data_IF_127504708936
#
_entry.id   IF_127504708936
#
_cell.length_a   1.000
_cell.length_b   1.000
_cell.length_c   1.000
_cell.angle_alpha   90.00
_cell.angle_beta   90.00
_cell.angle_gamma   90.00
#
_symmetry.space_group_name_H-M   'P 1'
#
loop_
_entity.id
_entity.type
_entity.pdbx_description
1 polymer ?
#
# COMPACT_ATOMS: atom_id res chain seq x y z
N UNK A 1 -3.95 -6.53 13.44
CA UNK A 1 -3.41 -5.10 13.48
C UNK A 1 -2.46 -5.04 11.90
N UNK A 2 -2.91 -4.65 11.43
CA UNK A 2 -2.32 -3.92 10.45
C UNK A 2 -0.79 -3.23 11.05
N UNK A 3 0.18 -3.25 10.81
CA UNK A 3 1.87 -2.41 11.33
C UNK A 3 1.92 -1.98 10.28
N UNK A 4 1.84 -0.59 9.83
CA UNK A 4 2.15 0.31 8.62
C UNK A 4 3.87 0.85 9.54
N UNK A 5 4.26 1.29 8.21
CA UNK A 5 5.54 2.40 9.14
C UNK A 5 5.93 3.34 8.17
N UNK A 6 6.23 4.80 8.95
CA UNK A 6 6.73 5.42 8.24
C UNK A 6 8.05 5.81 7.82
N UNK A 7 8.04 6.05 6.91
CA UNK A 7 9.76 5.68 5.96
C UNK A 7 10.13 7.35 6.38
N UNK A 8 11.95 7.02 6.18
CA UNK A 8 12.73 8.80 6.32
C UNK A 8 12.01 9.79 5.09
N UNK A 9 11.64 9.13 3.83
CA UNK A 9 10.97 10.03 3.20
C UNK A 9 9.67 10.63 3.06
N UNK A 10 9.09 10.26 3.97
CA UNK A 10 7.73 10.36 4.76
C UNK A 10 6.49 9.60 3.96
N UNK A 11 6.89 8.41 3.00
CA UNK A 11 6.00 7.72 2.72
C UNK A 11 5.58 6.60 3.78
N UNK A 12 4.54 5.59 3.35
CA UNK A 12 4.15 4.86 4.26
C UNK A 12 4.01 3.62 3.73
N UNK A 13 4.67 2.38 4.42
CA UNK A 13 5.07 1.47 3.76
C UNK A 13 4.28 0.25 4.66
N UNK A 14 3.43 -0.74 3.97
CA UNK A 14 3.09 -1.76 4.44
C UNK A 14 4.02 -3.32 4.32
N UNK A 15 3.75 -3.80 5.46
CA UNK A 15 4.86 -5.23 5.59
C UNK A 15 4.65 -6.02 3.85
N UNK A 16 3.41 -6.35 3.42
CA UNK A 16 3.56 -6.64 2.04
C UNK A 16 4.11 -6.12 0.96
N UNK A 17 4.70 -4.62 1.28
CA UNK A 17 5.90 -4.14 0.39
C UNK A 17 5.08 -2.64 -0.02
N UNK A 18 3.69 -2.70 -0.32
CA UNK A 18 3.13 -1.52 -0.94
C UNK A 18 3.62 -0.62 0.03
N UNK A 19 3.90 0.78 -0.92
CA UNK A 19 3.88 1.73 0.03
C UNK A 19 3.40 3.42 -0.96
N UNK A 20 2.79 3.97 -0.09
CA UNK A 20 2.08 5.10 -0.29
C UNK A 20 2.79 6.44 -0.47
N UNK A 21 2.44 7.35 -1.05
CA UNK A 21 2.91 8.62 -0.88
C UNK A 21 1.59 9.75 -0.24
N UNK A 22 1.62 9.96 0.57
CA UNK A 22 0.51 10.79 1.50
C UNK A 22 0.10 12.28 1.01
N UNK A 23 1.13 13.00 0.30
CA UNK A 23 1.58 14.02 -0.63
C UNK A 23 0.85 14.29 -1.75
N UNK A 24 0.77 12.66 -2.40
CA UNK A 24 -0.16 12.35 -3.61
C UNK A 24 -1.35 11.39 -3.38
N UNK A 25 -2.20 12.15 -2.65
CA UNK A 25 -3.31 11.52 -2.05
C UNK A 25 -3.66 10.14 -1.99
N UNK A 26 -2.60 9.34 -1.22
CA UNK A 26 -2.27 8.24 -0.92
C UNK A 26 -1.86 7.02 -2.11
N UNK A 27 -1.60 8.02 -3.42
CA UNK A 27 -1.25 6.93 -4.40
C UNK A 27 -0.37 5.90 -3.94
N UNK A 28 0.12 5.11 -4.60
CA UNK A 28 1.20 3.80 -4.38
C UNK A 28 2.22 4.45 -5.09
N UNK A 29 3.46 4.04 -4.94
CA UNK A 29 4.79 4.61 -5.75
C UNK A 29 4.47 3.39 -6.70
N UNK A 30 4.96 3.66 -8.11
CA UNK A 30 4.59 3.05 -9.36
C UNK A 30 5.49 1.62 -9.09
N UNK A 31 7.16 1.78 -8.55
CA UNK A 31 8.06 0.51 -8.59
C UNK A 31 7.23 -0.57 -7.14
N UNK A 32 6.50 -0.11 -6.12
CA UNK A 32 5.54 -1.17 -5.29
C UNK A 32 4.21 -1.38 -6.00
N UNK A 33 3.89 -0.53 -6.84
CA UNK A 33 2.79 -1.52 -7.50
C UNK A 33 3.45 -2.10 -8.19
N UNK A 34 4.03 -1.92 -9.16
CA UNK A 34 4.63 -3.24 -10.00
C UNK A 34 5.37 -4.53 -9.62
N UNK A 35 5.49 -4.16 -8.38
CA UNK A 35 6.11 -5.34 -7.50
C UNK A 35 5.09 -6.03 -6.75
N UNK A 36 3.82 -5.36 -6.73
CA UNK A 36 2.74 -5.92 -6.35
C UNK A 36 2.14 -6.67 -7.06
N UNK A 37 1.67 -6.51 -8.47
CA UNK A 37 1.62 -6.79 -9.63
C UNK A 37 2.47 -7.96 -9.74
N UNK A 38 3.87 -7.74 -9.45
CA UNK A 38 4.49 -9.49 -10.09
C UNK A 38 3.98 -10.46 -9.22
N UNK A 39 4.37 -10.09 -7.83
CA UNK A 39 4.00 -11.07 -6.97
C UNK A 39 2.77 -11.62 -6.81
N UNK A 40 1.58 -11.15 -7.06
CA UNK A 40 0.13 -11.64 -6.88
C UNK A 40 -0.14 -12.35 -8.40
N UNK A 41 0.29 -11.99 -9.30
CA UNK A 41 0.03 -12.65 -11.00
C UNK A 41 0.75 -14.15 -10.83
N UNK A 42 2.20 -13.84 -10.09
CA UNK A 42 3.10 -15.03 -10.03
C UNK A 42 1.93 -16.38 -8.71
N UNK A 43 0.99 -15.38 -8.26
CA UNK A 43 0.41 -16.69 -7.23
C UNK A 43 -1.08 -16.65 -7.69
N UNK A 44 -1.14 -16.25 -9.10
CA UNK A 44 -2.10 -16.99 -10.10
C UNK A 44 -3.40 -15.67 -9.54
N UNK A 45 -3.49 -14.65 -8.80
CA UNK A 45 -4.27 -13.87 -8.64
C UNK A 45 -4.91 -12.95 -10.07
N UNK A 46 -5.82 -12.96 -10.44
CA UNK A 46 -6.25 -11.56 -11.54
C UNK A 46 -5.87 -10.26 -11.34
N UNK A 47 -5.73 -9.31 -12.38
CA UNK A 47 -5.08 -8.15 -11.99
C UNK A 47 -6.41 -7.33 -11.22
N UNK A 48 -7.77 -7.77 -11.69
CA UNK A 48 -8.65 -6.96 -10.68
C UNK A 48 -8.85 -7.06 -9.39
N UNK A 49 -8.70 -8.24 -8.82
CA UNK A 49 -8.32 -8.60 -7.79
C UNK A 49 -7.21 -8.29 -6.87
N UNK A 50 -6.04 -7.91 -7.95
CA UNK A 50 -4.78 -7.00 -7.34
C UNK A 50 -5.13 -5.94 -6.85
N UNK A 51 -5.64 -4.96 -8.04
CA UNK A 51 -6.21 -3.92 -7.90
C UNK A 51 -7.61 -3.56 -6.52
N UNK A 52 -8.22 -4.32 -6.36
CA UNK A 52 -8.77 -4.07 -4.92
C UNK A 52 -7.95 -4.41 -4.00
N UNK A 53 -6.97 -5.38 -3.80
CA UNK A 53 -6.38 -5.72 -2.95
C UNK A 53 -5.80 -4.03 -2.47
N UNK A 54 -5.17 -3.43 -3.30
CA UNK A 54 -4.19 -1.99 -3.71
C UNK A 54 -5.08 -1.48 -3.31
N UNK A 55 -6.65 -0.77 -3.37
CA UNK A 55 -6.95 -0.07 -2.72
C UNK A 55 -7.50 0.08 -0.91
N UNK A 56 -7.72 -1.71 -1.03
CA UNK A 56 -8.73 -2.02 -0.02
C UNK A 56 -6.93 -1.36 1.05
N UNK A 57 -6.34 -1.85 1.04
CA UNK A 57 -4.82 -1.33 1.53
C UNK A 57 -4.44 0.33 1.65
N UNK A 58 -4.71 1.02 0.73
CA UNK A 58 -4.73 2.37 0.73
C UNK A 58 -5.55 2.99 1.99
N UNK A 59 -6.72 2.79 1.81
CA UNK A 59 -8.29 3.01 2.46
C UNK A 59 -6.85 2.23 4.73
N UNK A 60 -6.53 1.50 4.30
CA UNK A 60 -6.72 0.92 6.01
C UNK A 60 -5.11 1.58 6.09
N UNK A 61 -4.34 2.02 5.25
CA UNK A 61 -3.02 3.06 6.38
C UNK A 61 -3.70 4.08 6.46
N UNK A 62 -4.50 5.02 5.69
CA UNK A 62 -5.63 6.09 5.72
C UNK A 62 -6.05 6.44 7.00
N UNK A 63 -6.19 5.34 7.48
CA UNK A 63 -7.30 4.59 8.55
C UNK A 63 -6.40 4.47 9.75
N UNK A 64 -5.06 3.85 9.55
CA UNK A 64 -3.93 3.12 10.59
C UNK A 64 -3.23 4.90 11.03
N UNK A 65 -3.05 5.78 9.77
CA UNK A 65 -2.34 7.12 10.14
C UNK A 65 -3.46 7.47 10.70
N UNK A 66 -4.94 8.16 10.95
CA UNK A 66 -5.30 8.63 11.62
C UNK A 66 -5.05 7.94 13.25
N UNK A 67 -5.29 7.02 13.11
CA UNK A 67 -5.30 6.20 14.52
C UNK A 67 -4.11 6.42 15.45
N UNK A 68 -3.29 6.76 15.18
CA UNK A 68 -1.53 6.79 15.26
C UNK A 68 -0.63 7.95 15.30
N UNK A 69 -1.12 9.02 14.33
CA UNK A 69 -0.37 10.06 14.08
C UNK A 69 -1.15 11.13 14.17
N UNK A 70 -2.14 10.92 14.32
CA UNK A 70 -3.83 12.10 14.89
C UNK A 70 -3.32 12.52 16.29
#
# INVERSE_FOLDING_TARGET
MSTWYILPNGNVKHPSGLELQPEQDWFPTQESMEAMFAAQRALGAPDELIVKRIMDMAADAERWLRDNVG
#
